data_IF_703061562849
#
_entry.id   IF_703061562849
#
_cell.length_a   1.000
_cell.length_b   1.000
_cell.length_c   1.000
_cell.angle_alpha   90.00
_cell.angle_beta   90.00
_cell.angle_gamma   90.00
#
_symmetry.space_group_name_H-M   'P 1'
#
loop_
_entity.id
_entity.type
_entity.pdbx_description
1 polymer ?
#
# COMPACT_ATOMS: atom_id res chain seq x y z
N UNK A 1 -13.42 17.45 -13.35
CA UNK A 1 -12.87 16.91 -12.58
C UNK A 1 -11.54 16.74 -11.70
N UNK A 2 -11.50 17.29 -10.34
CA UNK A 2 -10.46 17.27 -9.59
C UNK A 2 -9.62 15.75 -9.04
N UNK A 3 -10.57 14.58 -9.86
CA UNK A 3 -9.95 13.35 -9.32
C UNK A 3 -9.55 12.48 -10.67
N UNK A 4 -8.28 11.91 -10.93
CA UNK A 4 -8.28 11.56 -11.90
C UNK A 4 -8.01 9.74 -11.19
N UNK A 5 -8.13 8.54 -11.72
CA UNK A 5 -7.96 7.07 -11.44
C UNK A 5 -6.30 7.44 -11.83
N UNK A 6 -5.17 6.87 -10.90
CA UNK A 6 -3.90 6.51 -11.33
C UNK A 6 -3.69 5.21 -11.90
N UNK A 7 -3.18 5.03 -13.31
CA UNK A 7 -2.88 3.83 -13.66
C UNK A 7 -1.47 3.66 -13.66
N UNK A 8 -1.02 2.68 -13.11
CA UNK A 8 0.33 1.53 -13.43
C UNK A 8 0.54 1.08 -14.89
N UNK A 9 1.92 1.84 -15.48
CA UNK A 9 2.20 1.73 -16.89
C UNK A 9 3.42 0.36 -16.85
N UNK A 10 3.46 -0.15 -16.04
CA UNK A 10 4.62 -1.26 -15.48
C UNK A 10 3.86 -2.20 -16.30
N UNK A 11 2.54 -2.60 -16.56
CA UNK A 11 2.19 -3.95 -17.60
C UNK A 11 1.67 -3.18 -18.99
N UNK A 12 1.95 -1.97 -18.90
CA UNK A 12 1.54 -1.69 -20.75
C UNK A 12 2.54 -1.42 -21.07
N UNK A 13 3.96 -1.26 -20.37
CA UNK A 13 5.11 -1.73 -20.81
C UNK A 13 5.58 -2.84 -21.31
N UNK A 14 5.36 -4.06 -20.38
CA UNK A 14 5.89 -5.30 -20.79
C UNK A 14 5.12 -5.70 -22.09
N UNK A 15 3.93 -5.27 -22.05
CA UNK A 15 2.89 -5.59 -23.50
C UNK A 15 3.82 -5.11 -24.66
N UNK A 16 4.22 -3.63 -24.63
CA UNK A 16 4.80 -2.80 -25.53
C UNK A 16 6.20 -3.87 -25.97
N UNK A 17 7.21 -4.32 -24.60
CA UNK A 17 8.19 -5.44 -25.56
C UNK A 17 8.21 -6.33 -25.87
N UNK A 18 6.70 -6.98 -25.55
CA UNK A 18 6.46 -8.30 -26.43
C UNK A 18 5.65 -7.92 -27.63
N UNK A 19 5.83 -6.37 -27.89
CA UNK A 19 5.31 -6.50 -29.86
C UNK A 19 3.84 -5.67 -29.97
N UNK A 20 3.24 -5.42 -28.56
CA UNK A 20 2.13 -4.77 -28.95
C UNK A 20 1.81 -3.09 -29.60
N UNK A 21 1.43 -2.97 -29.90
CA UNK A 21 1.89 -1.12 -30.91
C UNK A 21 1.01 -0.41 -29.43
N UNK A 22 1.56 0.62 -29.41
CA UNK A 22 1.36 1.42 -28.90
C UNK A 22 0.20 2.52 -28.50
N UNK A 23 -0.21 2.56 -30.01
CA UNK A 23 -2.11 3.05 -30.46
C UNK A 23 -2.93 1.91 -29.88
N UNK A 24 -2.50 0.83 -29.75
CA UNK A 24 -3.37 -0.27 -29.28
C UNK A 24 -3.29 -0.27 -28.12
N UNK A 25 -1.58 0.12 -26.99
CA UNK A 25 -2.08 0.29 -25.52
C UNK A 25 -2.65 1.55 -25.03
N UNK A 26 -2.41 2.56 -26.09
CA UNK A 26 -3.26 3.35 -25.78
C UNK A 26 -4.58 3.84 -25.65
N UNK A 27 -5.43 3.03 -26.88
CA UNK A 27 -6.65 2.79 -26.00
C UNK A 27 -7.36 1.74 -25.14
N UNK A 28 -6.41 1.00 -24.56
CA UNK A 28 -6.57 0.03 -23.56
C UNK A 28 -6.75 1.07 -22.37
N UNK A 29 -5.91 1.76 -21.84
CA UNK A 29 -5.39 2.81 -21.17
C UNK A 29 -6.56 3.77 -21.05
N UNK A 30 -6.95 4.41 -22.40
CA UNK A 30 -8.15 5.47 -22.39
C UNK A 30 -9.79 4.67 -22.04
N UNK A 31 -9.66 3.61 -22.53
CA UNK A 31 -10.81 2.59 -22.18
C UNK A 31 -11.16 2.33 -20.40
N UNK A 32 -10.12 2.01 -20.18
CA UNK A 32 -9.72 1.41 -18.06
C UNK A 32 -9.63 2.93 -17.56
N UNK A 33 -9.36 4.22 -18.32
CA UNK A 33 -9.45 5.96 -17.75
C UNK A 33 -11.22 6.23 -17.85
N UNK A 34 -11.68 5.84 -18.95
CA UNK A 34 -12.74 6.28 -19.06
C UNK A 34 -14.02 5.45 -18.43
N UNK A 35 -13.78 3.99 -17.67
CA UNK A 35 -14.80 2.82 -17.12
C UNK A 35 -14.42 3.61 -15.59
N UNK A 36 -13.39 4.15 -15.05
CA UNK A 36 -12.65 4.53 -13.24
C UNK A 36 -12.62 5.99 -13.44
N UNK A 37 -12.78 6.39 -14.31
CA UNK A 37 -12.83 8.16 -14.08
C UNK A 37 -14.30 8.46 -13.21
N UNK A 38 -14.16 9.14 -11.62
CA UNK A 38 -15.18 10.00 -11.52
C UNK A 38 -15.95 10.16 -12.13
N UNK A 39 -17.13 9.99 -12.46
CA UNK A 39 -18.29 10.86 -13.48
C UNK A 39 -19.26 11.62 -12.59
N UNK A 40 -19.19 11.71 -11.14
CA UNK A 40 -19.88 12.66 -9.88
C UNK A 40 -18.46 13.71 -9.55
N UNK A 41 -19.32 15.12 -9.59
CA UNK A 41 -18.19 16.17 -8.90
C UNK A 41 -17.76 15.77 -7.41
N UNK A 42 -16.58 15.46 -7.09
CA UNK A 42 -15.52 15.47 -5.66
C UNK A 42 -16.64 16.33 -5.02
N UNK A 43 -16.97 16.50 -3.76
CA UNK A 43 -17.53 17.38 -3.13
C UNK A 43 -16.43 17.69 -2.09
N UNK A 44 -15.79 18.97 -2.71
CA UNK A 44 -14.20 18.95 -1.78
C UNK A 44 -14.73 19.92 -0.98
N UNK A 45 -16.19 20.06 -0.20
CA UNK A 45 -15.91 20.05 1.34
C UNK A 45 -16.39 18.93 1.46
N UNK A 46 -16.30 17.95 1.09
CA UNK A 46 -15.80 16.38 2.53
C UNK A 46 -14.65 16.57 2.66
N UNK A 47 -13.62 17.27 2.05
CA UNK A 47 -12.22 17.16 2.62
C UNK A 47 -11.97 18.01 3.13
N UNK A 48 -12.76 19.57 3.01
CA UNK A 48 -12.14 20.52 3.72
C UNK A 48 -12.68 20.57 5.18
N UNK A 49 -13.56 19.86 5.51
CA UNK A 49 -13.74 19.57 6.46
C UNK A 49 -13.67 18.62 7.42
N UNK A 50 -12.49 19.20 8.41
CA UNK A 50 -11.35 18.45 9.37
C UNK A 50 -12.78 17.22 9.95
N UNK A 51 -13.59 17.29 10.49
CA UNK A 51 -14.66 16.25 11.28
C UNK A 51 -15.06 15.41 10.35
N UNK A 52 -15.11 15.60 8.69
CA UNK A 52 -15.53 14.89 8.40
C UNK A 52 -14.17 13.57 7.85
N UNK A 53 -13.22 14.19 7.87
CA UNK A 53 -11.83 13.39 7.44
C UNK A 53 -10.91 12.81 8.71
N UNK A 54 -11.35 13.28 9.60
CA UNK A 54 -10.32 12.91 10.52
C UNK A 54 -10.06 11.12 10.90
N UNK A 55 -11.30 10.76 10.63
CA UNK A 55 -11.56 9.41 10.53
C UNK A 55 -11.30 8.04 9.66
N UNK A 56 -10.61 9.30 8.41
CA UNK A 56 -10.18 8.13 7.39
C UNK A 56 -9.01 8.67 6.40
N UNK A 57 -8.15 9.48 7.69
CA UNK A 57 -6.81 9.90 7.55
C UNK A 57 -5.97 8.57 8.14
N UNK A 58 -4.76 8.30 6.98
CA UNK A 58 -4.33 7.08 6.88
C UNK A 58 -3.18 7.80 6.80
N UNK A 59 -1.81 6.40 7.00
CA UNK A 59 -0.35 7.00 6.80
C UNK A 59 -0.10 5.89 5.71
N UNK A 60 1.20 5.74 5.18
CA UNK A 60 1.98 5.24 4.42
C UNK A 60 3.59 5.47 4.36
N UNK A 61 4.21 4.25 4.45
CA UNK A 61 5.54 4.84 4.42
C UNK A 61 5.93 4.56 3.20
N UNK A 62 7.21 6.05 2.86
CA UNK A 62 8.43 6.13 1.24
C UNK A 62 9.71 6.20 1.78
N UNK A 63 10.48 6.27 1.04
CA UNK A 63 11.87 6.28 0.59
C UNK A 63 11.98 7.95 0.39
N UNK A 64 12.97 8.48 1.90
CA UNK A 64 12.46 9.30 2.05
C UNK A 64 13.39 10.30 0.92
N UNK A 65 14.61 9.28 0.55
CA UNK A 65 15.18 10.41 -0.51
C UNK A 65 14.49 10.42 -2.00
N UNK A 66 13.96 9.00 -2.33
CA UNK A 66 13.64 9.33 -3.49
C UNK A 66 11.93 10.23 -3.39
N UNK A 67 11.41 11.01 -2.48
CA UNK A 67 10.50 11.41 -2.46
C UNK A 67 10.93 12.85 -1.98
N UNK A 68 12.00 13.10 -1.62
CA UNK A 68 12.33 14.53 -1.24
C UNK A 68 11.62 15.81 -1.79
N UNK A 69 11.03 15.48 -3.07
CA UNK A 69 10.00 16.34 -4.28
C UNK A 69 8.59 16.52 -3.58
N UNK A 70 7.91 15.23 -2.75
CA UNK A 70 6.48 14.96 -2.13
C UNK A 70 7.26 16.01 -0.77
N UNK A 71 7.83 14.93 -0.02
CA UNK A 71 7.85 15.89 1.33
C UNK A 71 7.97 17.31 1.82
N UNK A 72 8.34 18.11 0.44
CA UNK A 72 8.69 19.29 0.71
C UNK A 72 7.42 20.12 0.63
N UNK A 73 6.61 19.39 0.13
CA UNK A 73 4.53 20.13 0.35
C UNK A 73 4.14 19.32 1.05
N UNK A 74 4.66 18.04 1.85
CA UNK A 74 3.41 16.80 2.72
C UNK A 74 4.11 16.92 4.16
N UNK A 75 3.49 16.67 4.99
CA UNK A 75 3.30 16.58 6.25
C UNK A 75 3.93 15.21 6.59
N UNK A 76 4.89 15.23 6.72
CA UNK A 76 5.49 13.64 7.37
C UNK A 76 6.31 13.60 8.63
N UNK A 77 6.83 12.69 8.74
CA UNK A 77 7.26 12.18 10.73
C UNK A 77 8.56 11.45 9.41
N UNK A 78 9.53 10.95 10.10
CA UNK A 78 10.72 10.28 9.59
C UNK A 78 11.03 9.35 10.26
N UNK A 79 11.22 8.50 9.73
CA UNK A 79 11.73 7.04 10.10
C UNK A 79 12.88 6.53 9.60
N UNK A 80 13.93 6.55 10.21
CA UNK A 80 15.51 6.52 9.68
C UNK A 80 15.73 7.12 8.12
N UNK A 81 15.73 6.09 7.08
CA UNK A 81 15.30 6.73 5.64
C UNK A 81 14.09 6.31 5.19
N UNK A 82 13.42 6.36 5.81
CA UNK A 82 11.54 6.15 5.37
C UNK A 82 11.38 7.40 6.15
N UNK A 83 9.87 8.05 4.88
CA UNK A 83 9.03 8.87 5.61
C UNK A 83 7.44 8.48 6.31
N UNK A 84 6.73 8.73 6.53
CA UNK A 84 5.88 8.53 7.10
C UNK A 84 4.71 9.57 6.19
N UNK A 85 3.93 9.30 5.54
CA UNK A 85 3.23 10.71 4.61
C UNK A 85 2.10 10.03 4.84
N UNK A 86 0.74 10.95 5.06
CA UNK A 86 -0.45 10.93 5.57
C UNK A 86 -1.39 11.14 4.28
N UNK A 87 -2.63 10.29 4.39
CA UNK A 87 -3.54 10.69 2.97
C UNK A 87 -5.15 10.39 3.95
N UNK A 88 -5.85 10.89 2.75
CA UNK A 88 -7.08 10.91 2.82
C UNK A 88 -7.52 9.26 2.27
N UNK A 89 -8.53 8.77 3.09
CA UNK A 89 -9.14 7.07 2.17
C UNK A 89 -10.16 7.78 2.13
N UNK A 90 -10.38 8.06 0.69
CA UNK A 90 -12.06 8.63 -0.42
C UNK A 90 -12.95 7.25 -0.50
N UNK A 91 -12.31 6.17 -0.91
CA UNK A 91 -12.83 5.06 -0.96
C UNK A 91 -12.22 4.08 -0.89
N UNK A 92 -12.69 2.26 -0.54
CA UNK A 92 -12.43 1.58 -0.96
C UNK A 92 -13.22 0.11 -1.08
N UNK A 93 -13.37 0.09 -2.43
CA UNK A 93 -14.35 -0.23 -3.08
C UNK A 93 -14.08 -1.20 -4.10
N UNK A 94 -15.09 -2.13 -4.85
CA UNK A 94 -14.42 -3.09 -5.42
C UNK A 94 -14.18 -2.60 -6.87
N UNK A 95 -14.11 -1.48 -6.98
CA UNK A 95 -13.55 -0.63 -8.44
C UNK A 95 -12.13 -0.16 -7.86
N UNK A 96 -12.10 -0.29 -6.35
CA UNK A 96 -10.56 0.55 -6.17
C UNK A 96 -10.55 1.32 -5.08
N UNK A 97 -9.44 2.08 -4.72
CA UNK A 97 -8.99 2.58 -3.64
C UNK A 97 -8.49 4.16 -4.48
N UNK A 98 -9.62 4.86 -3.63
CA UNK A 98 -9.61 6.46 -4.10
C UNK A 98 -8.82 6.94 -3.11
N UNK A 99 -7.41 7.83 -2.95
CA UNK A 99 -7.19 8.26 -1.77
C UNK A 99 -6.47 9.71 -2.35
N UNK A 100 -6.57 10.57 -1.27
CA UNK A 100 -6.01 12.30 -1.81
C UNK A 100 -4.65 12.20 -0.67
N UNK A 101 -3.63 12.34 -1.30
CA UNK A 101 -2.62 12.69 -0.03
C UNK A 101 -2.45 14.49 0.92
N UNK A 102 -1.97 14.40 2.21
CA UNK A 102 -2.45 15.74 2.98
C UNK A 102 -1.53 16.12 1.83
N UNK A 103 -1.37 17.51 2.01
CA UNK A 103 -0.42 18.74 1.57
C UNK A 103 -0.14 19.75 2.68
N UNK A 104 0.89 20.38 3.21
CA UNK A 104 1.14 21.38 4.20
C UNK A 104 -0.18 22.24 4.12
N UNK A 105 -0.70 22.72 3.06
CA UNK A 105 -1.86 23.91 3.00
C UNK A 105 -2.90 23.27 3.72
N UNK A 106 -3.53 22.40 3.91
CA UNK A 106 -4.29 21.57 4.60
C UNK A 106 -4.40 21.21 5.57
N UNK A 107 -3.38 21.31 6.36
CA UNK A 107 -3.28 21.48 7.78
C UNK A 107 -3.53 22.94 8.25
N UNK A 108 -2.76 23.58 7.73
CA UNK A 108 -3.38 25.45 7.62
C UNK A 108 -4.81 25.55 7.56
N UNK A 109 -5.20 24.99 6.47
CA UNK A 109 -6.74 25.13 6.47
C UNK A 109 -7.53 24.45 7.49
N UNK A 110 -7.08 23.19 8.32
CA UNK A 110 -7.92 22.75 8.98
C UNK A 110 -7.08 22.86 10.54
N UNK A 111 -6.48 23.41 10.77
CA UNK A 111 -6.26 24.48 11.75
C UNK A 111 -5.10 22.82 12.68
N UNK A 112 -4.66 22.16 12.47
CA UNK A 112 -4.29 21.33 12.78
C UNK A 112 -2.66 20.57 12.49
N UNK A 113 -1.79 20.13 13.46
CA UNK A 113 -0.47 20.09 13.37
C UNK A 113 0.05 18.52 13.17
N UNK A 114 1.12 18.71 12.39
CA UNK A 114 1.67 16.98 12.08
C UNK A 114 1.32 15.83 13.11
N UNK A 115 2.05 16.43 14.42
CA UNK A 115 1.25 15.05 15.57
C UNK A 115 0.21 14.86 15.16
N UNK A 116 -0.68 15.35 15.34
CA UNK A 116 -2.54 15.22 15.26
C UNK A 116 -2.18 14.22 14.37
N UNK A 117 -2.33 15.07 13.09
CA UNK A 117 -2.26 13.99 11.96
C UNK A 117 -1.53 12.41 12.20
N UNK A 118 -0.77 12.12 13.08
CA UNK A 118 0.18 11.04 12.74
C UNK A 118 -0.88 10.20 13.99
N UNK A 119 -1.12 11.01 15.33
CA UNK A 119 -1.63 9.80 16.13
C UNK A 119 -3.14 9.35 15.54
N UNK A 120 -3.76 10.07 14.54
CA UNK A 120 -4.82 9.82 13.90
C UNK A 120 -4.70 8.78 12.76
N UNK A 121 -3.85 8.90 12.09
CA UNK A 121 -3.42 7.94 11.28
C UNK A 121 -2.81 6.68 11.75
N UNK A 122 -2.33 6.57 13.07
CA UNK A 122 -1.62 5.47 13.28
C UNK A 122 -3.05 4.32 13.88
N UNK A 123 -3.89 5.51 14.32
CA UNK A 123 -5.38 4.40 15.02
C UNK A 123 -5.94 3.78 13.67
N UNK A 124 -6.55 4.89 12.76
CA UNK A 124 -7.24 4.90 11.86
C UNK A 124 -6.57 3.86 10.59
N UNK A 125 -5.36 3.90 10.31
CA UNK A 125 -4.73 2.62 9.29
C UNK A 125 -4.90 1.32 9.91
N UNK A 126 -4.48 0.71 11.23
CA UNK A 126 -4.81 -0.51 11.85
C UNK A 126 -6.12 -0.68 11.91
N UNK A 127 -7.15 0.35 12.23
CA UNK A 127 -8.03 -0.06 11.74
C UNK A 127 -8.52 -0.26 11.04
N UNK A 128 -8.53 0.44 9.45
CA UNK A 128 -9.07 0.77 8.61
C UNK A 128 -8.64 -0.86 7.70
N UNK A 129 -7.40 -1.01 8.21
CA UNK A 129 -6.48 -2.47 6.97
C UNK A 129 -5.36 -2.98 8.28
N UNK A 130 -6.50 -4.40 8.60
CA UNK A 130 -5.60 -4.96 9.41
C UNK A 130 -4.19 -5.75 9.12
N UNK A 131 -3.34 -5.41 9.83
CA UNK A 131 -2.50 -6.31 9.76
C UNK A 131 -2.53 -7.98 9.43
N UNK A 132 -1.55 -8.08 8.11
CA UNK A 132 -1.00 -9.51 8.03
C UNK A 132 0.55 -9.97 7.89
N UNK A 133 0.78 -11.23 8.46
CA UNK A 133 1.93 -11.71 8.90
C UNK A 133 1.65 -13.26 7.83
N UNK A 134 2.61 -13.72 7.22
CA UNK A 134 2.49 -14.78 6.44
C UNK A 134 3.97 -15.23 6.10
N UNK A 135 4.03 -16.60 5.75
CA UNK A 135 5.38 -17.35 5.45
C UNK A 135 5.29 -16.90 4.09
N UNK A 136 6.71 -16.66 4.11
CA UNK A 136 7.03 -16.93 2.34
C UNK A 136 6.15 -17.95 1.17
N UNK A 137 6.52 -19.48 2.12
CA UNK A 137 5.82 -20.54 1.60
C UNK A 137 4.30 -20.33 1.39
N UNK A 138 3.39 -19.73 1.93
CA UNK A 138 2.38 -19.42 2.03
C UNK A 138 1.47 -18.37 0.90
N UNK A 139 2.78 -17.24 0.91
CA UNK A 139 2.41 -16.10 0.00
C UNK A 139 2.99 -16.70 -1.64
N UNK A 140 3.77 -17.62 -2.19
CA UNK A 140 4.16 -18.05 -2.92
C UNK A 140 3.01 -19.54 -3.53
N UNK A 141 2.34 -19.84 -2.32
CA UNK A 141 0.86 -21.01 -2.53
C UNK A 141 0.08 -20.18 -2.76
N UNK A 142 0.02 -18.94 -2.41
CA UNK A 142 -1.59 -18.51 -2.94
C UNK A 142 -1.17 -17.82 -4.47
N UNK A 143 0.05 -17.52 -4.76
CA UNK A 143 0.45 -17.37 -6.09
C UNK A 143 0.40 -18.37 -6.77
N UNK A 144 0.70 -19.34 -6.62
CA UNK A 144 1.00 -20.65 -7.37
C UNK A 144 -0.73 -21.21 -7.87
N UNK A 145 -1.80 -21.34 -7.04
CA UNK A 145 -3.04 -21.71 -6.71
C UNK A 145 -3.90 -21.08 -7.71
N UNK A 146 -3.31 -19.63 -8.23
CA UNK A 146 -4.22 -18.99 -9.04
C UNK A 146 -3.54 -19.46 -10.56
N UNK A 147 -2.97 -20.42 -10.61
CA UNK A 147 -2.26 -20.31 -12.25
C UNK A 147 -2.02 -22.17 -11.99
N UNK A 148 -2.24 -22.88 -11.40
CA UNK A 148 -1.89 -24.12 -11.18
C UNK A 148 -3.32 -25.06 -9.94
N UNK A 149 -3.47 -26.49 -10.28
CA UNK A 149 -4.17 -26.58 -8.95
C UNK A 149 -3.07 -26.49 -8.02
N UNK A 150 -4.69 -26.49 -6.93
CA UNK A 150 -3.32 -26.54 -4.84
C UNK A 150 -2.92 -27.79 -5.85
N UNK A 151 -3.07 -28.83 -5.54
CA UNK A 151 -2.14 -30.15 -5.75
C UNK A 151 -0.47 -29.68 -6.25
N UNK A 152 -0.29 -29.57 -7.41
CA UNK A 152 0.61 -29.18 -7.91
C UNK A 152 1.68 -28.12 -7.85
N UNK A 153 0.74 -27.21 -6.97
CA UNK A 153 1.53 -26.16 -6.67
C UNK A 153 2.20 -26.16 -5.46
N UNK A 154 1.73 -27.02 -4.72
CA UNK A 154 2.17 -27.58 -3.21
C UNK A 154 3.65 -28.95 -3.62
N UNK A 155 3.44 -29.56 -4.63
CA UNK A 155 4.71 -30.26 -5.20
C UNK A 155 5.81 -29.47 -5.57
N UNK A 156 5.16 -28.71 -6.14
CA UNK A 156 6.04 -27.27 -7.21
C UNK A 156 7.27 -26.59 -5.95
N UNK A 157 5.94 -25.96 -5.11
CA UNK A 157 7.27 -25.42 -3.71
C UNK A 157 7.59 -26.43 -2.89
N UNK A 158 7.42 -27.73 -3.10
CA UNK A 158 8.44 -28.57 -2.08
C UNK A 158 9.82 -29.05 -3.04
N UNK A 159 9.58 -28.68 -3.98
CA UNK A 159 11.08 -29.33 -5.27
C UNK A 159 11.63 -28.02 -5.19
N UNK A 160 11.02 -26.82 -5.15
CA UNK A 160 11.54 -25.60 -5.56
C UNK A 160 12.41 -25.26 -3.54
N UNK A 161 11.83 -25.56 -2.98
CA UNK A 161 12.31 -25.24 -1.40
C UNK A 161 12.98 -26.96 -0.85
N UNK A 162 13.87 -27.14 -1.06
CA UNK A 162 14.53 -28.48 -0.53
C UNK A 162 15.00 -28.03 1.28
N UNK A 163 14.43 -28.99 1.89
CA UNK A 163 14.38 -29.63 3.67
C UNK A 163 15.53 -28.75 4.25
N UNK A 164 16.60 -28.84 4.06
CA UNK A 164 17.56 -28.14 4.78
C UNK A 164 18.36 -27.23 5.05
N UNK A 165 17.86 -25.99 4.22
CA UNK A 165 18.53 -24.47 3.86
C UNK A 165 17.58 -23.68 4.11
N UNK A 166 16.16 -23.73 4.49
CA UNK A 166 15.08 -22.52 4.62
C UNK A 166 15.54 -21.66 5.55
N UNK A 167 16.15 -20.37 5.65
CA UNK A 167 16.27 -19.18 5.92
C UNK A 167 14.55 -18.64 6.07
N UNK A 168 13.74 -18.98 7.30
CA UNK A 168 12.14 -18.81 7.37
C UNK A 168 11.96 -17.14 7.05
N UNK A 169 11.70 -16.76 5.98
CA UNK A 169 11.08 -15.34 5.32
C UNK A 169 9.18 -15.42 5.50
N UNK A 170 8.98 -14.56 6.13
CA UNK A 170 7.99 -13.70 6.16
C UNK A 170 7.64 -12.68 5.53
N UNK A 171 6.07 -12.21 5.27
CA UNK A 171 5.43 -11.06 4.47
C UNK A 171 4.74 -10.97 4.96
N UNK A 172 5.14 -8.90 5.33
CA UNK A 172 4.62 -8.34 6.41
C UNK A 172 3.66 -7.70 6.06
N UNK A 173 2.52 -7.31 5.48
CA UNK A 173 1.54 -6.17 4.89
C UNK A 173 0.06 -6.31 5.62
N UNK A 174 -0.97 -5.71 4.57
CA UNK A 174 -2.26 -5.34 5.36
C UNK A 174 -2.91 -6.39 4.30
N UNK A 175 -4.05 -6.59 5.03
CA UNK A 175 -5.19 -7.57 4.49
C UNK A 175 -6.03 -7.12 2.77
N UNK A 176 -5.79 -5.71 2.89
CA UNK A 176 -5.95 -4.86 1.20
C UNK A 176 -4.52 -5.17 0.32
N UNK A 177 -3.86 -5.51 0.92
CA UNK A 177 -2.05 -5.80 0.03
C UNK A 177 -2.04 -3.95 -0.27
N UNK A 178 -2.55 -2.98 0.32
CA UNK A 178 -2.16 -1.69 -0.16
C UNK A 178 -1.95 -0.97 0.65
N UNK A 179 -0.45 -0.27 0.75
CA UNK A 179 0.40 0.47 1.60
C UNK A 179 1.13 -0.21 2.67
N UNK A 180 0.90 -1.83 2.32
CA UNK A 180 0.79 -2.80 3.48
C UNK A 180 2.28 -2.42 4.23
N UNK A 181 3.59 -2.25 3.35
CA UNK A 181 5.11 -2.00 4.21
C UNK A 181 4.85 -0.89 5.74
N UNK A 182 3.42 0.03 5.98
CA UNK A 182 2.93 0.69 7.30
C UNK A 182 2.75 -0.34 8.18
N UNK A 183 2.37 -1.57 8.14
CA UNK A 183 1.88 -2.78 9.33
C UNK A 183 3.24 -2.91 10.34
N UNK A 184 4.09 -2.25 9.87
CA UNK A 184 5.26 -2.32 10.90
C UNK A 184 5.00 -0.97 12.28
N UNK A 185 4.21 0.01 11.87
CA UNK A 185 4.34 0.98 12.87
C UNK A 185 2.80 0.30 13.19
N UNK A 186 2.17 -0.81 13.28
CA UNK A 186 1.01 -1.31 14.07
C UNK A 186 1.27 -2.06 15.56
N UNK A 187 0.67 -0.85 16.50
CA UNK A 187 0.72 -1.59 17.97
C UNK A 187 0.41 -3.07 17.89
N UNK A 188 1.37 -3.98 18.69
CA UNK A 188 1.08 -5.10 18.99
C UNK A 188 1.85 -6.29 18.12
N UNK A 189 1.46 -5.76 16.80
CA UNK A 189 2.09 -6.68 15.45
C UNK A 189 3.60 -6.72 15.49
N UNK A 190 4.14 -6.53 15.31
CA UNK A 190 6.05 -6.82 15.84
C UNK A 190 6.17 -7.98 17.04
N UNK A 191 5.90 -7.37 18.33
CA UNK A 191 5.37 -8.09 19.55
C UNK A 191 4.95 -9.47 19.17
N UNK A 192 3.91 -9.69 18.95
CA UNK A 192 2.82 -10.66 19.18
C UNK A 192 3.67 -11.97 17.87
N UNK A 193 4.57 -11.27 16.58
CA UNK A 193 5.16 -11.82 15.85
C UNK A 193 6.48 -12.32 16.51
N UNK A 194 7.16 -11.75 17.19
CA UNK A 194 8.36 -12.19 17.91
C UNK A 194 8.17 -13.45 19.25
N UNK A 195 6.94 -12.96 19.78
CA UNK A 195 6.45 -13.88 20.43
C UNK A 195 5.77 -15.59 19.94
N UNK A 196 5.83 -15.55 18.83
CA UNK A 196 5.33 -16.56 18.34
C UNK A 196 6.40 -17.11 17.29
N UNK A 197 7.33 -16.84 17.28
CA UNK A 197 8.88 -17.11 16.27
C UNK A 197 9.49 -17.02 17.58
N UNK A 198 9.78 -16.97 18.41
CA UNK A 198 10.22 -16.94 19.77
C UNK A 198 11.59 -16.52 19.58
N UNK A 199 12.14 -15.63 18.90
CA UNK A 199 13.41 -15.23 18.47
C UNK A 199 13.51 -14.01 17.69
N UNK A 200 14.49 -13.04 17.82
CA UNK A 200 14.79 -11.99 16.73
C UNK A 200 14.76 -12.03 15.70
N UNK A 201 14.44 -10.77 15.06
CA UNK A 201 14.19 -11.18 13.54
C UNK A 201 14.55 -9.49 12.53
N UNK A 202 14.82 -9.66 11.28
CA UNK A 202 15.05 -8.81 10.49
C UNK A 202 13.90 -8.14 9.81
N UNK A 203 13.88 -7.07 9.69
CA UNK A 203 12.76 -6.19 8.77
C UNK A 203 13.43 -5.73 7.57
N UNK A 204 12.94 -5.93 6.36
CA UNK A 204 13.47 -5.73 5.02
C UNK A 204 12.52 -5.03 4.43
N UNK A 205 13.11 -4.17 3.89
CA UNK A 205 11.92 -3.08 3.23
C UNK A 205 12.10 -3.92 1.87
N UNK A 206 11.20 -3.70 1.42
CA UNK A 206 10.64 -4.76 0.22
C UNK A 206 9.98 -3.76 -1.00
N UNK A 207 9.03 -3.13 -0.54
CA UNK A 207 8.34 -2.22 -1.35
C UNK A 207 6.87 -1.39 -0.49
N UNK A 208 6.66 -0.39 -1.38
CA UNK A 208 5.71 0.69 -0.10
C UNK A 208 4.32 -0.53 0.17
N UNK A 209 3.76 -1.45 -0.30
CA UNK A 209 3.01 -2.96 -0.35
C UNK A 209 3.64 -3.69 1.01
N UNK A 210 5.00 -3.94 1.15
CA UNK A 210 5.14 -4.95 2.40
C UNK A 210 6.87 -4.68 2.68
N UNK A 211 6.63 -5.80 4.10
CA UNK A 211 7.96 -5.83 3.93
C UNK A 211 8.74 -7.32 4.53
N UNK A 212 9.66 -7.63 4.58
CA UNK A 212 10.34 -8.98 4.50
C UNK A 212 10.85 -9.25 5.76
#
# INVERSE_FOLDING_TARGET
>A
CNIAPTIYLNQAFEQYQDGRTMESICRELIHVYEEHKVQTDFDVSAVTDFEKVQNRICYKLVNAEKNEELLADAPHVMLEDLAVIFYILVSNDSNGTGTITIRNNMLSYWNVDADTLYELALTNTQRLFRGLVQSMASVMTEILSHKLDEECAEEFFDMMVGEDDIIPMYVCTNTAKLNGAGVILYQGLLQEFADRVGSDFYILPSSIHEML
#
